data_IF_623943212895
#
_entry.id   IF_623943212895
#
_cell.length_a   1.000
_cell.length_b   1.000
_cell.length_c   1.000
_cell.angle_alpha   90.00
_cell.angle_beta   90.00
_cell.angle_gamma   90.00
#
_symmetry.space_group_name_H-M   'P 1'
#
loop_
_entity.id
_entity.type
_entity.pdbx_description
1 polymer ?
#
# COMPACT_ATOMS: atom_id res chain seq x y z
N UNK A 1 17.36 -33.06 5.83
CA UNK A 1 16.40 -34.13 5.91
C UNK A 1 15.51 -34.54 4.48
N UNK A 2 14.56 -33.27 4.23
CA UNK A 2 14.44 -33.60 2.82
C UNK A 2 15.30 -33.89 1.79
N UNK A 3 16.02 -33.05 1.38
CA UNK A 3 17.38 -33.07 0.52
C UNK A 3 17.84 -34.37 -0.01
N UNK A 4 18.03 -34.83 1.13
CA UNK A 4 18.73 -36.49 1.32
C UNK A 4 18.19 -37.57 0.85
N UNK A 5 16.81 -37.53 0.58
CA UNK A 5 15.82 -38.30 0.61
C UNK A 5 14.98 -38.53 -0.76
N UNK A 6 15.44 -36.81 -1.15
CA UNK A 6 15.10 -37.03 -2.45
C UNK A 6 16.03 -37.60 -3.16
N UNK A 7 17.12 -37.12 -3.24
CA UNK A 7 18.78 -38.35 -3.18
C UNK A 7 18.59 -39.50 -3.17
N UNK A 8 17.92 -40.19 -2.58
CA UNK A 8 17.82 -41.57 -2.16
C UNK A 8 19.03 -42.17 -1.06
N UNK A 9 19.68 -41.15 -0.58
CA UNK A 9 20.72 -41.32 0.26
C UNK A 9 20.67 -41.77 1.57
N UNK A 10 20.73 -42.68 2.39
CA UNK A 10 20.76 -43.23 3.61
C UNK A 10 21.68 -42.26 4.27
N UNK A 11 21.08 -42.19 6.17
CA UNK A 11 21.87 -41.75 6.57
C UNK A 11 23.33 -42.06 7.14
N UNK A 12 23.19 -43.11 6.65
CA UNK A 12 25.24 -43.88 6.85
C UNK A 12 25.72 -43.21 5.44
N UNK A 13 24.89 -43.11 4.54
CA UNK A 13 25.54 -43.29 3.23
C UNK A 13 26.24 -41.35 3.33
N UNK A 14 25.35 -40.82 4.23
CA UNK A 14 25.83 -39.07 4.21
C UNK A 14 26.93 -38.91 5.35
N UNK A 15 26.50 -39.48 6.21
CA UNK A 15 27.41 -39.73 6.95
C UNK A 15 29.13 -40.49 6.61
N UNK A 16 29.39 -41.36 6.13
CA UNK A 16 30.15 -42.06 5.18
C UNK A 16 30.88 -40.69 4.53
N UNK A 17 30.24 -40.08 3.99
CA UNK A 17 30.64 -38.72 2.74
C UNK A 17 31.23 -37.90 3.31
N UNK A 18 30.76 -37.76 4.81
CA UNK A 18 31.38 -35.91 5.55
C UNK A 18 32.23 -36.45 6.87
N UNK A 19 31.95 -37.56 6.85
CA UNK A 19 33.23 -38.06 8.16
C UNK A 19 32.59 -38.28 9.69
N UNK A 20 31.46 -38.03 9.68
CA UNK A 20 31.04 -38.37 10.72
C UNK A 20 30.20 -39.89 11.41
N UNK A 21 29.59 -40.17 12.23
CA UNK A 21 28.61 -41.18 12.85
C UNK A 21 27.14 -41.13 12.17
N UNK A 22 26.74 -42.40 11.63
CA UNK A 22 24.83 -41.93 11.41
C UNK A 22 23.95 -41.58 12.41
N UNK A 23 24.76 -41.83 13.89
CA UNK A 23 24.06 -41.23 14.90
C UNK A 23 24.02 -39.70 14.93
N UNK A 24 25.24 -38.80 14.70
CA UNK A 24 25.77 -37.67 14.48
C UNK A 24 24.10 -37.10 13.67
N UNK A 25 24.27 -37.94 12.10
CA UNK A 25 23.32 -37.42 11.01
C UNK A 25 21.55 -37.39 11.82
N UNK A 26 21.33 -38.09 12.37
CA UNK A 26 20.15 -38.49 12.91
C UNK A 26 19.34 -37.72 13.74
N UNK A 27 20.95 -37.19 14.73
CA UNK A 27 20.48 -36.20 15.95
C UNK A 27 20.02 -34.84 15.14
N UNK A 28 21.24 -34.19 13.68
CA UNK A 28 20.75 -33.54 13.27
C UNK A 28 19.31 -33.48 12.69
N UNK A 29 19.00 -34.34 12.24
CA UNK A 29 17.44 -34.62 11.21
C UNK A 29 16.36 -34.46 12.43
N UNK A 30 16.44 -34.70 13.53
CA UNK A 30 15.79 -34.87 14.53
C UNK A 30 15.85 -33.33 15.59
N UNK A 31 16.53 -32.60 14.54
CA UNK A 31 17.06 -31.27 15.99
C UNK A 31 17.61 -31.24 17.28
N UNK A 32 17.92 -32.59 17.69
CA UNK A 32 18.92 -32.90 18.97
C UNK A 32 20.04 -32.60 19.21
N UNK A 33 20.52 -32.08 17.98
CA UNK A 33 21.79 -31.14 18.04
C UNK A 33 22.21 -30.69 16.72
N UNK A 34 23.18 -29.91 16.17
CA UNK A 34 23.97 -29.16 15.06
C UNK A 34 24.77 -29.80 14.44
N UNK A 35 25.27 -29.84 13.66
CA UNK A 35 26.85 -30.25 13.27
C UNK A 35 27.36 -29.15 13.06
N UNK A 36 28.51 -29.42 13.95
CA UNK A 36 29.81 -28.22 13.94
C UNK A 36 29.70 -27.26 12.49
N UNK A 37 30.38 -26.31 12.97
CA UNK A 37 29.84 -25.27 11.45
C UNK A 37 31.03 -25.31 10.51
N UNK A 38 31.81 -26.32 10.71
CA UNK A 38 33.18 -27.04 9.99
C UNK A 38 32.80 -28.08 9.04
N UNK A 39 31.11 -28.31 9.22
CA UNK A 39 31.00 -29.55 8.75
C UNK A 39 29.60 -28.94 7.90
N UNK A 40 29.77 -27.51 7.65
CA UNK A 40 28.60 -27.06 6.71
C UNK A 40 29.11 -27.23 4.97
N UNK A 41 30.18 -26.88 4.97
CA UNK A 41 30.60 -26.93 3.51
C UNK A 41 30.79 -28.58 3.02
N UNK A 42 31.28 -29.16 3.56
CA UNK A 42 31.23 -31.14 3.23
C UNK A 42 29.46 -31.55 2.86
N UNK A 43 28.74 -31.02 4.02
CA UNK A 43 27.41 -31.29 4.25
C UNK A 43 26.82 -30.56 2.98
N UNK A 44 27.27 -29.69 2.17
CA UNK A 44 26.50 -28.68 1.41
C UNK A 44 27.42 -29.26 -0.13
N UNK A 45 28.04 -29.39 -0.12
CA UNK A 45 28.97 -30.44 -1.03
C UNK A 45 28.20 -31.64 -1.49
N UNK A 46 28.19 -32.59 0.05
CA UNK A 46 27.30 -34.02 -0.71
C UNK A 46 26.06 -33.44 -1.03
N UNK A 47 24.99 -32.77 -0.34
CA UNK A 47 23.71 -32.80 -0.58
C UNK A 47 23.41 -32.05 -2.01
N UNK A 48 24.53 -31.20 -2.73
CA UNK A 48 24.45 -30.53 -4.19
C UNK A 48 23.71 -29.32 -3.13
N UNK A 49 23.79 -28.49 -2.32
CA UNK A 49 23.66 -27.17 -2.02
C UNK A 49 24.62 -26.34 -1.95
N UNK A 50 23.90 -25.09 -1.89
CA UNK A 50 25.16 -24.08 -1.33
C UNK A 50 24.69 -24.09 0.15
N UNK A 51 25.92 -23.30 1.04
CA UNK A 51 25.94 -23.78 2.52
C UNK A 51 24.88 -22.44 3.17
N UNK A 52 24.57 -21.55 2.17
CA UNK A 52 23.00 -20.55 2.19
C UNK A 52 21.67 -21.52 2.41
N UNK A 53 21.50 -22.21 1.48
CA UNK A 53 20.26 -23.57 1.08
C UNK A 53 20.25 -24.52 2.18
N UNK A 54 21.79 -24.54 2.83
CA UNK A 54 22.03 -25.79 3.93
C UNK A 54 21.37 -24.76 4.80
N UNK A 55 21.07 -23.92 5.26
CA UNK A 55 20.82 -22.93 6.87
C UNK A 55 19.39 -22.47 6.31
N UNK A 56 19.18 -22.52 5.41
CA UNK A 56 17.64 -21.62 4.89
C UNK A 56 18.26 -20.53 5.20
N UNK A 57 18.88 -20.27 4.88
CA UNK A 57 19.22 -18.42 4.82
C UNK A 57 19.20 -17.67 3.33
N UNK A 58 17.85 -16.46 3.97
CA UNK A 58 17.72 -15.89 2.86
C UNK A 58 18.03 -13.99 2.87
N UNK A 59 18.69 -13.37 2.27
CA UNK A 59 19.23 -12.00 2.63
C UNK A 59 17.75 -11.22 3.11
N UNK A 60 16.38 -11.64 1.90
CA UNK A 60 15.39 -10.50 2.14
C UNK A 60 14.51 -11.48 2.47
N UNK A 61 13.73 -11.41 3.78
CA UNK A 61 12.48 -12.47 4.13
C UNK A 61 11.69 -12.29 2.59
N UNK A 62 11.12 -13.57 2.88
CA UNK A 62 9.97 -13.68 1.25
C UNK A 62 8.99 -13.10 1.89
N UNK A 63 8.04 -12.52 0.44
CA UNK A 63 6.79 -11.66 0.93
C UNK A 63 5.82 -12.42 1.76
N UNK A 64 5.21 -14.07 2.19
CA UNK A 64 4.92 -14.32 3.17
C UNK A 64 5.35 -14.20 4.40
N UNK A 65 6.48 -14.20 4.81
CA UNK A 65 7.36 -14.05 6.00
C UNK A 65 7.35 -12.71 6.16
N UNK A 66 7.40 -11.04 5.20
CA UNK A 66 7.13 -9.92 5.40
C UNK A 66 5.93 -10.03 5.76
N UNK A 67 4.50 -10.32 5.42
CA UNK A 67 3.71 -9.90 5.28
C UNK A 67 3.13 -10.62 7.12
N UNK A 68 3.81 -11.45 7.33
CA UNK A 68 3.78 -12.04 8.84
C UNK A 68 4.40 -10.70 10.01
N UNK A 69 5.61 -10.74 9.33
CA UNK A 69 6.24 -9.70 9.96
C UNK A 69 5.72 -8.62 10.27
N UNK A 70 4.88 -8.06 9.00
CA UNK A 70 4.00 -6.78 9.05
C UNK A 70 2.75 -6.77 9.78
N UNK A 71 2.30 -7.81 9.74
CA UNK A 71 1.28 -8.25 11.06
C UNK A 71 1.26 -8.14 12.68
N UNK A 72 2.28 -9.07 12.77
CA UNK A 72 2.64 -9.41 14.03
C UNK A 72 3.48 -7.26 14.73
N UNK A 73 3.52 -7.05 14.23
CA UNK A 73 4.37 -5.62 13.94
C UNK A 73 2.98 -4.81 14.51
N UNK A 74 2.26 -4.46 13.35
CA UNK A 74 1.34 -3.91 13.87
C UNK A 74 -0.02 -4.47 14.93
N UNK A 75 0.02 -5.82 15.10
CA UNK A 75 -0.23 -5.96 16.52
C UNK A 75 0.23 -5.47 17.78
N UNK A 76 1.88 -5.45 18.10
CA UNK A 76 2.46 -5.07 18.78
C UNK A 76 2.16 -3.85 18.93
N UNK A 77 1.83 -2.52 17.84
CA UNK A 77 2.09 -1.47 18.40
C UNK A 77 0.27 -0.73 18.82
N UNK A 78 -0.56 -2.00 18.43
CA UNK A 78 -1.89 -1.76 18.59
C UNK A 78 -2.38 -1.78 20.15
N UNK A 79 -1.58 -3.10 20.44
CA UNK A 79 -1.43 -3.69 22.04
C UNK A 79 -0.85 -3.27 22.85
N UNK A 80 0.41 -3.19 22.85
CA UNK A 80 1.32 -2.48 23.60
C UNK A 80 1.84 -1.40 23.59
N UNK A 81 1.60 -0.40 22.49
CA UNK A 81 2.22 1.22 22.11
C UNK A 81 3.21 1.22 21.20
N UNK A 82 3.56 2.43 21.04
CA UNK A 82 4.36 2.83 20.26
C UNK A 82 5.52 2.38 20.76
N UNK A 83 6.35 2.37 22.19
CA UNK A 83 7.44 2.19 22.26
C UNK A 83 7.97 1.14 22.19
N UNK A 84 6.93 -0.19 22.68
CA UNK A 84 6.73 -1.58 22.19
C UNK A 84 7.05 -1.90 20.57
N UNK A 85 6.20 -1.16 20.21
CA UNK A 85 6.60 -1.73 18.57
C UNK A 85 7.74 -0.89 18.18
N UNK A 86 8.26 0.16 18.67
CA UNK A 86 10.15 0.86 17.94
C UNK A 86 10.79 -0.44 18.55
N UNK A 87 11.07 -1.29 20.01
CA UNK A 87 11.68 -1.64 20.48
C UNK A 87 11.51 -3.48 19.29
N UNK A 88 10.39 -3.49 18.90
CA UNK A 88 10.24 -5.27 17.76
C UNK A 88 10.27 -4.73 16.72
N UNK A 89 9.95 -3.17 15.82
CA UNK A 89 10.70 -2.75 14.98
C UNK A 89 12.42 -2.71 14.51
N UNK A 90 12.72 -2.27 15.90
CA UNK A 90 14.39 -2.33 15.94
C UNK A 90 15.31 -3.90 16.06
N UNK A 91 14.21 -4.44 16.44
CA UNK A 91 14.81 -6.15 16.55
C UNK A 91 14.68 -6.84 15.00
N UNK A 92 14.05 -6.13 14.71
CA UNK A 92 13.60 -6.89 12.79
C UNK A 92 14.48 -6.42 11.80
N UNK A 93 14.88 -4.84 12.51
CA UNK A 93 15.87 -4.04 11.74
C UNK A 93 17.60 -4.81 11.82
N UNK A 94 17.49 -5.29 12.87
CA UNK A 94 18.92 -5.76 13.13
C UNK A 94 18.84 -7.15 12.86
N UNK A 95 17.75 -8.33 12.63
CA UNK A 95 17.49 -9.39 11.93
C UNK A 95 18.09 -9.27 10.58
N UNK A 96 17.06 -7.98 9.85
CA UNK A 96 17.55 -7.97 8.26
C UNK A 96 18.01 -6.46 8.13
N UNK A 97 19.53 -6.34 8.25
CA UNK A 97 19.84 -4.67 8.19
C UNK A 97 19.96 -4.05 6.88
N UNK A 98 19.82 -5.17 5.55
CA UNK A 98 20.45 -4.99 4.36
C UNK A 98 18.85 -4.97 3.71
N UNK A 99 17.91 -5.15 4.43
CA UNK A 99 16.48 -5.76 3.67
C UNK A 99 15.92 -3.96 3.28
N UNK A 100 15.58 -4.10 2.12
CA UNK A 100 14.78 -2.76 1.68
C UNK A 100 13.64 -2.45 2.00
N UNK A 101 12.89 -3.85 1.47
CA UNK A 101 11.25 -4.01 1.99
C UNK A 101 11.01 -4.21 3.36
N UNK A 102 11.85 -4.47 4.44
CA UNK A 102 11.86 -4.21 6.10
C UNK A 102 12.07 -2.58 6.42
N UNK A 103 12.84 -1.80 5.71
CA UNK A 103 13.14 -0.64 5.41
C UNK A 103 11.54 0.52 5.70
N UNK A 104 11.12 0.01 4.54
CA UNK A 104 10.15 0.69 3.89
C UNK A 104 9.15 0.29 5.02
N UNK A 105 8.96 -1.09 5.40
CA UNK A 105 8.13 -1.07 6.65
C UNK A 105 7.99 -0.50 7.90
N UNK A 106 9.33 -0.32 7.85
CA UNK A 106 9.62 0.16 9.47
C UNK A 106 9.38 1.79 9.18
N UNK A 107 9.93 2.43 8.52
CA UNK A 107 9.17 3.78 8.46
C UNK A 107 7.58 4.00 7.98
N UNK A 108 6.86 3.11 7.03
CA UNK A 108 5.51 3.38 7.09
C UNK A 108 5.25 3.14 8.42
N UNK A 109 5.55 2.10 9.00
CA UNK A 109 4.82 1.90 10.66
C UNK A 109 5.13 3.32 11.76
N UNK A 110 6.48 3.70 11.66
CA UNK A 110 6.71 4.69 12.13
C UNK A 110 5.81 5.83 12.12
N UNK A 111 5.89 5.96 11.06
CA UNK A 111 4.87 7.06 10.52
C UNK A 111 2.92 7.15 10.99
N UNK A 112 2.59 5.80 10.51
CA UNK A 112 1.36 5.30 10.64
C UNK A 112 0.69 5.38 12.31
N UNK A 113 1.81 5.28 13.35
CA UNK A 113 1.99 5.35 14.83
C UNK A 113 2.15 6.37 14.98
N UNK A 114 2.84 7.43 14.57
CA UNK A 114 3.14 9.03 14.95
C UNK A 114 2.31 9.36 15.91
N UNK A 115 1.03 9.67 15.70
CA UNK A 115 0.57 10.22 16.53
C UNK A 115 0.27 9.76 18.15
N UNK A 116 0.32 8.66 18.13
CA UNK A 116 -0.07 7.77 19.40
C UNK A 116 1.36 8.35 20.30
N UNK A 117 2.78 8.35 19.25
CA UNK A 117 3.78 8.71 19.97
C UNK A 117 3.57 10.19 20.67
N UNK A 118 3.22 10.95 19.88
CA UNK A 118 2.76 12.37 19.76
C UNK A 118 1.97 12.80 21.10
N UNK A 119 1.14 12.10 21.64
CA UNK A 119 0.28 12.16 22.82
C UNK A 119 0.59 11.96 24.31
N UNK A 120 1.61 11.06 24.08
CA UNK A 120 2.44 11.10 25.02
C UNK A 120 3.94 11.98 25.24
N UNK A 121 3.97 12.57 24.29
CA UNK A 121 5.94 13.70 24.11
C UNK A 121 5.12 14.73 25.38
N UNK A 122 6.54 14.69 25.46
CA UNK A 122 6.87 16.35 26.25
C UNK A 122 7.08 16.89 25.86
N UNK A 123 7.70 17.00 24.57
CA UNK A 123 8.08 17.63 23.31
C UNK A 123 7.31 17.58 21.95
N UNK A 124 6.45 17.53 21.45
CA UNK A 124 5.59 17.31 20.68
C UNK A 124 5.98 17.86 19.43
N UNK A 125 6.56 18.95 19.20
CA UNK A 125 7.45 19.13 18.11
C UNK A 125 8.82 18.12 17.88
N UNK A 126 9.38 18.54 19.08
CA UNK A 126 10.87 17.44 18.50
C UNK A 126 10.79 15.92 18.54
N UNK A 127 9.98 15.46 19.18
CA UNK A 127 9.09 14.14 18.88
C UNK A 127 9.02 13.72 17.12
N UNK A 128 7.81 15.25 17.12
CA UNK A 128 7.13 14.32 15.52
C UNK A 128 8.49 14.54 14.50
N UNK A 129 9.92 15.31 14.65
CA UNK A 129 10.79 15.14 13.79
C UNK A 129 11.50 14.68 14.00
N UNK A 130 12.02 14.06 15.57
CA UNK A 130 12.88 13.29 15.03
C UNK A 130 12.24 12.06 14.39
N UNK A 131 11.31 11.17 14.29
CA UNK A 131 10.38 10.42 14.31
C UNK A 131 10.02 10.62 12.52
N UNK A 132 10.08 11.53 12.26
CA UNK A 132 10.18 12.02 10.52
C UNK A 132 11.06 11.80 9.84
N UNK A 133 12.18 12.47 10.42
CA UNK A 133 13.71 12.41 10.18
C UNK A 133 13.93 10.63 10.04
N UNK A 134 13.93 9.88 10.97
CA UNK A 134 13.80 8.73 11.27
C UNK A 134 13.40 7.54 9.71
N UNK A 135 11.82 8.22 9.91
CA UNK A 135 11.27 7.65 8.44
C UNK A 135 12.20 8.17 7.23
N UNK A 136 12.42 9.20 6.93
CA UNK A 136 12.92 9.36 5.59
C UNK A 136 13.93 8.88 5.07
N UNK A 137 15.20 8.44 6.60
CA UNK A 137 16.32 8.02 6.44
C UNK A 137 16.00 6.53 5.91
N UNK A 138 14.93 5.68 6.75
CA UNK A 138 14.67 4.26 6.38
C UNK A 138 14.23 4.44 4.78
N UNK A 139 13.16 4.84 4.30
CA UNK A 139 13.37 5.17 2.65
C UNK A 139 14.13 5.71 2.23
N UNK A 140 15.03 6.54 2.58
CA UNK A 140 16.30 6.40 1.12
C UNK A 140 16.77 4.85 1.51
N UNK A 141 17.45 4.37 2.76
CA UNK A 141 18.01 3.38 3.20
C UNK A 141 17.46 2.34 2.15
N UNK A 142 15.84 1.98 2.23
CA UNK A 142 14.82 1.30 1.45
C UNK A 142 15.39 1.28 0.50
N UNK A 143 15.51 2.44 -1.00
CA UNK A 143 15.46 2.91 -2.22
C UNK A 143 17.07 2.48 -2.53
N UNK A 144 17.93 2.54 -1.50
CA UNK A 144 19.23 2.21 -2.24
C UNK A 144 19.65 0.60 -1.90
N UNK A 145 18.79 -0.15 -1.00
CA UNK A 145 19.18 -0.95 -0.54
C UNK A 145 18.22 -2.34 -1.26
N UNK A 146 16.93 -2.12 -1.35
CA UNK A 146 16.20 -2.70 -2.67
C UNK A 146 17.08 -3.27 -3.75
N UNK A 147 16.32 -4.33 -4.31
CA UNK A 147 16.87 -4.81 -5.50
C UNK A 147 15.95 -4.89 -6.46
N UNK A 148 14.92 -4.73 -6.07
CA UNK A 148 13.39 -4.68 -6.92
C UNK A 148 13.40 -3.25 -7.14
N UNK A 149 13.25 -3.40 -8.84
CA UNK A 149 12.54 -1.52 -9.12
C UNK A 149 11.32 -1.54 -8.65
N UNK A 150 10.17 -1.63 -8.03
CA UNK A 150 8.99 -1.75 -7.71
C UNK A 150 9.44 -1.21 -6.52
N UNK A 151 9.75 -1.67 -5.25
CA UNK A 151 10.08 -1.59 -4.05
C UNK A 151 10.96 -0.08 -3.98
N UNK A 152 11.95 0.10 -4.96
CA UNK A 152 12.56 1.61 -5.35
C UNK A 152 11.76 2.46 -5.53
N UNK A 153 10.72 2.17 -6.45
CA UNK A 153 10.04 3.76 -6.80
C UNK A 153 8.48 3.98 -5.85
N UNK A 154 8.49 2.59 -4.87
CA UNK A 154 7.38 3.01 -3.70
C UNK A 154 8.35 3.60 -2.78
N UNK A 155 9.66 3.26 -1.91
CA UNK A 155 11.08 4.09 -1.40
C UNK A 155 10.86 5.80 -1.45
N UNK A 156 10.58 5.88 -3.05
CA UNK A 156 11.22 7.07 -3.39
C UNK A 156 9.05 7.74 -3.12
N UNK A 157 8.41 7.56 -3.71
CA UNK A 157 7.06 8.21 -3.31
C UNK A 157 6.62 8.37 -1.82
N UNK A 158 7.00 7.52 -1.04
CA UNK A 158 6.72 7.69 0.08
C UNK A 158 7.56 8.86 1.05
N UNK A 159 9.08 9.13 0.08
CA UNK A 159 10.07 10.18 0.48
C UNK A 159 9.76 11.57 -0.03
N UNK A 160 9.05 11.88 -1.13
CA UNK A 160 8.26 12.95 -1.59
C UNK A 160 7.60 13.25 -0.93
N UNK A 161 6.39 11.90 -0.52
CA UNK A 161 5.11 12.54 0.12
C UNK A 161 5.54 13.19 1.44
N UNK A 162 6.34 12.62 2.15
CA UNK A 162 6.58 13.45 3.47
C UNK A 162 7.26 14.35 3.18
N UNK A 163 8.75 14.53 2.79
CA UNK A 163 9.14 16.18 2.49
C UNK A 163 7.85 17.13 1.86
N UNK A 164 6.88 17.01 1.06
CA UNK A 164 5.82 17.60 0.52
C UNK A 164 5.20 18.35 2.23
N UNK A 165 4.70 16.74 2.91
CA UNK A 165 4.31 17.28 4.12
C UNK A 165 4.89 18.00 5.22
N UNK A 166 6.20 17.44 4.96
CA UNK A 166 7.28 18.38 5.85
C UNK A 166 7.29 20.19 5.62
N UNK A 167 7.00 20.17 4.18
CA UNK A 167 7.24 21.62 3.51
C UNK A 167 8.54 21.41 3.24
N UNK A 168 9.25 20.63 2.94
CA UNK A 168 10.48 20.80 2.65
C UNK A 168 10.57 20.67 0.61
N UNK A 169 10.09 21.40 0.37
CA UNK A 169 9.31 21.35 -1.40
C UNK A 169 11.00 21.09 -1.82
N UNK A 170 11.97 21.90 -2.12
CA UNK A 170 12.97 22.37 -2.68
C UNK A 170 13.76 20.31 -2.66
N UNK A 171 13.77 19.81 -1.73
CA UNK A 171 14.01 18.12 -1.30
C UNK A 171 13.15 17.09 -2.15
N UNK A 172 11.74 17.49 -2.20
CA UNK A 172 11.00 16.77 -2.93
C UNK A 172 11.21 17.30 -4.21
N UNK A 173 11.30 18.31 -4.79
CA UNK A 173 11.45 19.11 -6.16
C UNK A 173 12.42 18.29 -6.68
N UNK A 174 14.06 18.35 -6.60
CA UNK A 174 15.11 17.62 -6.69
C UNK A 174 14.75 16.40 -6.95
N UNK A 175 14.26 15.12 -5.90
CA UNK A 175 13.80 14.38 -5.85
C UNK A 175 12.78 14.10 -7.04
N UNK A 176 12.02 14.35 -7.08
CA UNK A 176 11.30 14.16 -8.24
C UNK A 176 12.21 14.10 -9.62
N UNK A 177 12.50 15.85 -9.74
CA UNK A 177 13.75 15.52 -10.78
C UNK A 177 14.40 14.46 -11.30
N UNK A 178 14.96 13.74 -10.59
CA UNK A 178 15.89 13.05 -10.13
C UNK A 178 15.02 11.85 -11.13
N UNK A 179 13.87 11.65 -11.14
CA UNK A 179 13.22 10.29 -11.58
C UNK A 179 13.57 9.67 -12.83
N UNK A 180 13.71 8.79 -13.53
CA UNK A 180 13.72 8.22 -14.85
C UNK A 180 12.23 9.10 -15.43
N UNK A 181 13.31 9.39 -16.57
CA UNK A 181 11.78 9.81 -17.73
C UNK A 181 10.76 8.81 -18.09
N UNK A 182 9.66 9.36 -18.10
CA UNK A 182 8.59 8.49 -18.26
C UNK A 182 9.24 7.36 -20.15
N UNK A 183 9.32 6.41 -19.78
CA UNK A 183 9.92 5.40 -21.75
C UNK A 183 9.15 6.32 -22.17
N UNK A 184 9.32 6.58 -23.22
CA UNK A 184 8.31 7.15 -24.53
C UNK A 184 7.85 5.87 -25.54
N UNK A 185 7.96 4.74 -25.20
CA UNK A 185 7.28 3.52 -25.76
C UNK A 185 6.30 2.62 -25.29
N UNK A 186 4.89 2.93 -24.97
CA UNK A 186 4.12 1.54 -24.35
C UNK A 186 4.67 0.34 -24.84
N UNK A 187 4.78 -0.50 -23.90
CA UNK A 187 4.82 -1.74 -23.92
C UNK A 187 3.53 -2.56 -24.42
N UNK A 188 2.56 -1.99 -24.29
CA UNK A 188 1.06 -2.50 -24.06
C UNK A 188 0.56 -2.03 -25.13
N UNK A 189 1.08 -0.92 -25.75
CA UNK A 189 0.26 -0.25 -26.86
C UNK A 189 0.62 -1.13 -28.31
N UNK A 190 2.22 -1.23 -28.09
CA UNK A 190 2.78 -2.64 -29.40
C UNK A 190 2.18 -3.69 -28.95
N UNK A 191 2.15 -4.21 -28.10
CA UNK A 191 1.42 -5.93 -27.34
C UNK A 191 -0.06 -6.30 -28.18
N UNK A 192 -0.43 -4.38 -27.98
CA UNK A 192 -1.58 -4.44 -28.58
C UNK A 192 -1.82 -4.49 -30.34
N UNK A 193 -1.15 -3.98 -30.98
CA UNK A 193 -0.70 -4.04 -32.42
C UNK A 193 -0.52 -5.52 -33.03
N UNK A 194 0.24 -6.07 -31.76
CA UNK A 194 0.67 -7.19 -32.36
C UNK A 194 -0.13 -8.64 -32.48
N UNK A 195 -1.44 -8.43 -31.12
CA UNK A 195 -2.61 -9.22 -30.76
C UNK A 195 -3.58 -8.89 -31.93
N UNK A 196 -3.73 -8.00 -32.61
CA UNK A 196 -4.59 -7.58 -33.52
C UNK A 196 -3.85 -8.08 -34.78
N UNK A 197 -2.69 -8.12 -35.18
CA UNK A 197 -2.08 -8.64 -36.24
C UNK A 197 -2.01 -10.02 -36.14
N UNK A 198 -2.06 -10.44 -34.80
CA UNK A 198 -2.10 -12.05 -34.68
C UNK A 198 -3.51 -12.45 -35.13
N UNK A 199 -4.52 -11.96 -35.31
CA UNK A 199 -5.60 -11.62 -34.58
C UNK A 199 -6.29 -12.44 -33.32
N UNK A 200 -5.82 -12.49 -32.42
CA UNK A 200 -5.75 -12.64 -31.00
C UNK A 200 -6.82 -11.81 -30.45
N UNK A 201 -8.05 -11.81 -30.92
CA UNK A 201 -8.61 -10.85 -30.74
C UNK A 201 -9.35 -10.77 -29.19
N UNK A 202 -9.48 -11.64 -27.92
CA UNK A 202 -9.54 -11.74 -27.06
C UNK A 202 -8.64 -11.18 -26.38
N UNK A 203 -7.25 -11.71 -26.56
CA UNK A 203 -6.50 -11.07 -25.81
C UNK A 203 -5.96 -9.40 -25.96
N UNK A 204 -6.22 -9.32 -27.57
CA UNK A 204 -6.35 -7.71 -27.67
C UNK A 204 -7.71 -6.64 -27.07
N UNK A 205 -8.93 -7.50 -27.11
CA UNK A 205 -10.11 -7.06 -26.93
C UNK A 205 -9.53 -6.63 -24.50
N UNK A 206 -9.05 -8.07 -24.17
CA UNK A 206 -8.42 -7.69 -22.53
C UNK A 206 -7.88 -6.23 -22.65
N UNK A 207 -6.35 -6.08 -23.51
CA UNK A 207 -5.60 -5.29 -23.11
C UNK A 207 -6.26 -3.68 -23.46
N UNK A 208 -6.81 -3.62 -24.31
CA UNK A 208 -7.30 -2.44 -24.94
C UNK A 208 -8.81 -1.91 -23.60
N UNK A 209 -9.77 -2.87 -23.16
CA UNK A 209 -10.31 -2.38 -21.79
C UNK A 209 -9.49 -1.87 -20.70
N UNK A 210 -8.14 -2.70 -20.57
CA UNK A 210 -7.18 -2.66 -19.43
C UNK A 210 -6.58 -0.61 -19.51
N UNK A 211 -6.21 -0.80 -20.82
CA UNK A 211 -5.95 0.94 -21.12
C UNK A 211 -7.05 1.63 -21.09
N UNK A 212 -8.45 1.50 -21.76
CA UNK A 212 -9.53 2.61 -21.21
C UNK A 212 -10.03 2.61 -19.88
N UNK A 213 -9.33 1.42 -19.01
CA UNK A 213 -9.86 2.27 -17.36
C UNK A 213 -8.78 2.54 -16.84
N UNK A 214 -7.64 2.16 -17.60
CA UNK A 214 -6.24 3.61 -17.24
C UNK A 214 -6.41 4.74 -17.64
N UNK A 215 -7.04 5.28 -18.67
CA UNK A 215 -6.90 6.30 -19.22
C UNK A 215 -7.94 7.35 -18.67
N UNK A 216 -9.11 6.47 -18.34
CA UNK A 216 -10.19 7.36 -17.86
C UNK A 216 -9.74 7.47 -16.10
N UNK A 217 -9.24 6.90 -15.48
CA UNK A 217 -8.66 7.04 -14.25
C UNK A 217 -7.67 8.25 -14.56
N UNK A 218 -6.81 8.38 -15.57
CA UNK A 218 -5.95 9.55 -15.61
C UNK A 218 -6.69 11.00 -16.24
N UNK A 219 -7.74 10.89 -16.51
CA UNK A 219 -8.87 11.92 -16.96
C UNK A 219 -9.37 12.43 -15.80
N UNK A 220 -10.46 11.40 -14.62
CA UNK A 220 -10.59 11.62 -13.48
C UNK A 220 -9.47 12.44 -12.88
N UNK A 221 -8.37 12.28 -12.54
CA UNK A 221 -7.05 12.76 -11.83
C UNK A 221 -6.77 14.11 -12.26
N UNK A 222 -6.43 14.29 -14.11
CA UNK A 222 -6.69 15.46 -14.03
C UNK A 222 -7.60 16.41 -13.71
N UNK A 223 -8.71 15.90 -13.74
CA UNK A 223 -10.57 16.54 -13.55
C UNK A 223 -9.73 17.23 -11.95
N UNK A 224 -9.76 16.32 -11.29
CA UNK A 224 -9.68 16.32 -9.87
C UNK A 224 -8.47 17.46 -9.04
N UNK A 225 -7.46 17.44 -9.98
CA UNK A 225 -6.26 18.37 -9.42
C UNK A 225 -6.62 19.74 -10.33
N UNK A 226 -6.81 19.75 -11.56
CA UNK A 226 -7.94 21.22 -12.28
C UNK A 226 -8.79 21.93 -11.22
N UNK A 227 -9.70 20.82 -10.72
CA UNK A 227 -10.83 21.19 -9.80
C UNK A 227 -10.28 21.76 -8.74
N UNK A 228 -9.29 21.27 -7.91
CA UNK A 228 -8.34 21.67 -6.59
C UNK A 228 -7.64 23.07 -7.02
N UNK A 229 -7.14 22.91 -7.60
CA UNK A 229 -6.20 24.57 -8.72
C UNK A 229 -7.41 25.08 -8.28
N UNK A 230 -8.41 25.20 -9.34
CA UNK A 230 -9.59 25.99 -9.82
C UNK A 230 -10.42 26.50 -8.17
N UNK A 231 -10.77 25.94 -7.31
CA UNK A 231 -11.02 25.88 -6.49
C UNK A 231 -10.35 26.81 -5.20
N UNK A 232 -9.19 26.50 -5.37
CA UNK A 232 -7.84 27.17 -4.35
C UNK A 232 -7.61 28.79 -4.96
N UNK A 233 -7.82 28.89 -6.47
CA UNK A 233 -7.68 30.48 -7.00
C UNK A 233 -9.41 31.04 -7.11
N UNK A 234 -9.99 30.17 -6.22
CA UNK A 234 -11.37 31.26 -6.46
C UNK A 234 -12.12 31.20 -7.80
N UNK A 235 -11.49 30.32 -8.74
CA UNK A 235 -12.17 30.75 -10.24
C UNK A 235 -13.59 29.28 -10.19
N UNK A 236 -14.61 30.38 -9.13
CA UNK A 236 -15.94 28.97 -9.16
C UNK A 236 -16.00 28.43 -10.40
N UNK A 237 -16.49 29.65 -11.34
CA UNK A 237 -17.21 28.99 -12.58
C UNK A 237 -16.37 28.20 -13.58
N UNK A 238 -15.04 28.20 -13.08
CA UNK A 238 -14.45 27.14 -13.97
C UNK A 238 -14.22 25.42 -12.62
N UNK A 239 -14.75 25.94 -11.92
CA UNK A 239 -13.93 24.78 -10.59
C UNK A 239 -16.26 24.11 -11.03
N UNK A 240 -17.18 24.31 -10.59
CA UNK A 240 -18.37 23.79 -11.20
C UNK A 240 -18.05 22.95 -12.66
N UNK A 241 -17.51 23.65 -13.89
CA UNK A 241 -17.36 22.98 -14.86
C UNK A 241 -16.93 21.68 -14.93
N UNK A 242 -15.63 22.08 -14.14
CA UNK A 242 -14.66 20.37 -14.10
C UNK A 242 -15.32 19.61 -13.40
N UNK A 243 -16.40 19.77 -12.03
CA UNK A 243 -16.81 19.65 -11.15
C UNK A 243 -17.92 18.05 -12.21
N UNK A 244 -18.22 19.06 -13.49
CA UNK A 244 -19.57 18.43 -14.37
C UNK A 244 -18.78 17.68 -15.57
N UNK A 245 -17.93 17.84 -15.73
CA UNK A 245 -16.94 16.99 -16.40
C UNK A 245 -16.37 15.95 -16.05
N UNK A 246 -16.34 16.32 -14.66
CA UNK A 246 -16.17 14.92 -13.86
C UNK A 246 -16.89 13.46 -13.30
N UNK A 247 -18.09 14.14 -13.10
CA UNK A 247 -19.35 13.66 -12.89
C UNK A 247 -19.68 13.31 -14.20
N UNK A 248 -19.64 13.61 -15.77
CA UNK A 248 -20.00 13.09 -16.66
C UNK A 248 -19.35 12.42 -17.22
N UNK A 249 -17.93 11.83 -16.95
CA UNK A 249 -17.35 11.38 -17.39
C UNK A 249 -17.20 10.02 -16.14
N UNK A 250 -17.43 9.86 -15.01
CA UNK A 250 -18.74 9.05 -14.27
C UNK A 250 -20.04 7.78 -14.92
N UNK A 251 -20.26 8.67 -14.85
CA UNK A 251 -21.91 8.30 -15.48
C UNK A 251 -21.57 7.82 -16.78
N UNK A 252 -20.76 8.27 -17.83
CA UNK A 252 -20.42 7.55 -19.41
C UNK A 252 -19.97 6.56 -18.88
N UNK A 253 -18.81 6.09 -18.17
CA UNK A 253 -18.25 4.90 -17.49
C UNK A 253 -18.90 4.41 -16.96
N UNK A 254 -20.18 4.34 -16.49
CA UNK A 254 -20.62 3.57 -15.36
C UNK A 254 -20.32 3.29 -13.94
N UNK A 255 -19.16 4.63 -13.62
CA UNK A 255 -18.25 4.62 -12.73
C UNK A 255 -19.26 5.05 -11.50
N UNK A 256 -19.50 3.73 -10.80
CA UNK A 256 -20.06 4.46 -9.13
C UNK A 256 -19.24 4.92 -8.27
N UNK A 257 -18.34 6.08 -8.47
CA UNK A 257 -17.42 7.13 -7.59
C UNK A 257 -18.21 8.41 -6.48
N UNK A 258 -17.60 8.46 -5.52
CA UNK A 258 -18.19 9.35 -4.96
C UNK A 258 -17.24 10.46 -4.91
N UNK A 259 -16.09 10.27 -5.20
CA UNK A 259 -15.07 11.54 -5.38
C UNK A 259 -16.02 13.06 -5.97
N UNK A 260 -16.59 12.69 -6.95
CA UNK A 260 -17.09 13.62 -7.92
C UNK A 260 -18.01 14.58 -6.95
N UNK A 261 -18.95 14.03 -6.09
CA UNK A 261 -19.65 14.82 -4.78
C UNK A 261 -18.96 15.37 -4.09
N UNK A 262 -17.82 14.50 -3.45
CA UNK A 262 -16.88 14.67 -2.52
C UNK A 262 -16.09 16.59 -3.37
N UNK A 263 -15.71 16.76 -4.46
CA UNK A 263 -15.37 18.23 -4.97
C UNK A 263 -16.80 19.29 -5.47
N UNK A 264 -17.71 18.69 -5.32
CA UNK A 264 -18.97 19.28 -5.31
C UNK A 264 -19.21 20.12 -3.76
N UNK A 265 -18.98 19.00 -2.77
CA UNK A 265 -19.52 19.42 -1.50
C UNK A 265 -18.13 20.10 -1.03
N UNK A 266 -17.12 20.61 -1.57
CA UNK A 266 -15.95 21.14 -0.85
C UNK A 266 -15.98 22.38 -1.94
N UNK A 267 -16.35 22.39 -3.04
CA UNK A 267 -16.66 23.68 -3.74
C UNK A 267 -17.97 24.55 -3.32
N UNK A 268 -18.87 23.95 -2.47
CA UNK A 268 -20.23 24.55 -2.04
C UNK A 268 -20.02 25.43 -0.59
N UNK A 269 -18.94 24.85 -0.03
CA UNK A 269 -17.91 25.02 1.41
C UNK A 269 -17.15 26.15 0.54
N UNK A 270 -16.59 26.29 -0.09
CA UNK A 270 -15.87 27.55 -0.77
C UNK A 270 -16.57 28.40 -0.97
N UNK A 271 -17.90 28.54 -1.34
CA UNK A 271 -18.82 29.54 -2.35
C UNK A 271 -19.64 29.72 -0.83
N UNK A 272 -19.44 29.14 0.16
CA UNK A 272 -20.82 29.30 1.48
C UNK A 272 -22.02 28.92 1.14
N UNK A 273 -22.18 27.78 0.20
CA UNK A 273 -23.68 27.23 0.26
C UNK A 273 -23.50 26.09 0.66
N UNK A 274 -24.30 26.62 2.05
CA UNK A 274 -24.29 25.25 3.10
C UNK A 274 -25.48 24.41 2.91
N UNK A 275 -26.51 25.08 1.91
CA UNK A 275 -27.44 24.20 1.75
C UNK A 275 -27.31 23.30 0.82
N UNK A 276 -26.40 24.01 -0.53
CA UNK A 276 -26.07 22.66 -1.01
C UNK A 276 -24.68 21.46 -0.62
N UNK A 277 -24.03 22.31 0.14
CA UNK A 277 -22.92 21.30 0.28
C UNK A 277 -23.69 20.34 1.23
N UNK A 278 -24.88 20.35 2.16
CA UNK A 278 -25.72 19.50 2.59
C UNK A 278 -26.27 18.43 1.74
N UNK A 279 -26.73 19.08 0.74
CA UNK A 279 -27.37 18.14 -0.20
C UNK A 279 -26.35 17.01 -0.73
N UNK A 280 -25.52 17.28 -1.52
CA UNK A 280 -24.43 16.61 -1.80
C UNK A 280 -23.58 15.71 -0.55
N UNK A 281 -23.80 16.08 0.26
CA UNK A 281 -23.29 15.45 1.47
C UNK A 281 -23.69 14.07 1.48
N UNK A 282 -25.68 14.42 1.89
CA UNK A 282 -26.52 13.10 1.87
C UNK A 282 -26.61 12.39 0.79
N UNK A 283 -26.25 13.01 -0.98
CA UNK A 283 -26.32 12.11 -1.91
C UNK A 283 -24.51 11.31 -1.72
N UNK A 284 -23.22 11.95 -1.03
CA UNK A 284 -22.25 11.47 -1.36
C UNK A 284 -22.56 10.46 -0.18
N UNK A 285 -23.04 10.48 1.10
CA UNK A 285 -23.36 8.95 1.80
C UNK A 285 -23.75 8.07 1.38
N UNK A 286 -24.68 8.34 0.84
CA UNK A 286 -26.16 6.96 -0.06
C UNK A 286 -25.23 6.37 -1.38
N UNK A 287 -24.18 7.19 -1.95
CA UNK A 287 -23.68 6.49 -2.74
C UNK A 287 -22.29 5.67 -2.41
N UNK A 288 -21.69 6.40 -0.90
CA UNK A 288 -20.69 5.61 -0.46
C UNK A 288 -21.39 3.94 0.42
N UNK A 289 -22.73 4.50 0.77
CA UNK A 289 -23.24 2.90 0.83
C UNK A 289 -23.91 1.95 0.08
N UNK A 290 -23.85 2.39 -0.81
CA UNK A 290 -24.17 1.71 -2.44
C UNK A 290 -22.93 0.80 -2.62
N UNK A 291 -22.16 1.59 -2.76
CA UNK A 291 -20.30 1.31 -2.93
C UNK A 291 -20.55 -0.19 -3.04
N UNK A 292 -19.86 -0.79 -4.01
CA UNK A 292 -19.25 -1.68 -4.43
C UNK A 292 -18.12 -1.82 -5.25
N UNK A 293 -17.74 -0.97 -5.96
CA UNK A 293 -16.48 -1.01 -6.79
C UNK A 293 -16.37 -2.07 -7.85
N UNK A 294 -17.64 -2.81 -8.51
CA UNK A 294 -17.71 -4.39 -8.68
C UNK A 294 -17.83 -3.86 -10.36
N UNK A 295 -16.38 -4.07 -11.26
CA UNK A 295 -17.07 -3.52 -12.88
C UNK A 295 -16.68 -5.14 -13.68
N UNK A 296 -16.81 -6.23 -13.18
CA UNK A 296 -17.04 -7.47 -13.24
C UNK A 296 -18.02 -7.10 -14.99
N UNK A 297 -19.06 -6.65 -14.47
CA UNK A 297 -20.12 -6.55 -15.40
C UNK A 297 -20.35 -5.31 -16.01
N UNK A 298 -19.11 -4.51 -15.51
CA UNK A 298 -19.20 -3.45 -16.34
C UNK A 298 -18.89 -3.42 -18.06
N UNK A 299 -19.90 -3.20 -19.05
CA UNK A 299 -19.26 -3.19 -20.69
C UNK A 299 -18.12 -2.81 -21.01
N UNK A 300 -17.52 -1.72 -20.49
CA UNK A 300 -16.19 -0.71 -20.83
C UNK A 300 -15.27 -1.75 -20.42
N UNK A 301 -15.70 -2.62 -18.91
CA UNK A 301 -14.42 -2.90 -18.20
C UNK A 301 -14.28 -4.13 -17.91
N UNK A 302 -15.41 -5.38 -18.33
CA UNK A 302 -15.60 -6.50 -17.96
C UNK A 302 -14.41 -6.96 -18.20
N UNK A 303 -14.24 -8.33 -17.40
CA UNK A 303 -13.32 -8.65 -16.75
C UNK A 303 -11.73 -8.39 -16.93
N UNK A 304 -11.58 -7.26 -16.73
CA UNK A 304 -10.85 -6.27 -16.31
C UNK A 304 -10.32 -6.53 -14.63
N UNK A 305 -10.80 -6.51 -14.04
CA UNK A 305 -10.73 -6.63 -12.67
C UNK A 305 -10.37 -7.74 -11.78
N UNK A 306 -9.29 -8.03 -11.00
CA UNK A 306 -8.73 -9.53 -10.99
C UNK A 306 -9.22 -9.30 -9.08
N UNK A 307 -9.54 -8.54 -8.56
CA UNK A 307 -10.00 -8.01 -7.48
C UNK A 307 -11.42 -7.47 -7.51
N UNK A 308 -12.26 -8.13 -6.59
CA UNK A 308 -13.44 -7.22 -6.06
C UNK A 308 -13.31 -6.73 -4.35
N UNK A 309 -13.39 -5.73 -3.83
CA UNK A 309 -13.54 -5.85 -1.88
C UNK A 309 -13.74 -6.60 -1.68
N UNK A 310 -14.08 -7.61 -0.88
CA UNK A 310 -14.63 -7.92 0.11
C UNK A 310 -15.47 -7.18 0.93
N UNK A 311 -16.55 -7.58 1.97
CA UNK A 311 -17.40 -7.40 2.91
C UNK A 311 -16.38 -6.53 3.54
N UNK A 312 -15.72 -7.17 4.22
CA UNK A 312 -14.47 -6.34 5.24
C UNK A 312 -13.80 -5.16 4.45
N UNK A 313 -13.51 -5.60 3.39
CA UNK A 313 -13.02 -4.59 2.86
C UNK A 313 -13.79 -3.04 2.64
N UNK A 314 -14.79 -3.16 2.29
CA UNK A 314 -15.74 -2.58 2.14
C UNK A 314 -15.99 -1.59 3.38
N UNK A 315 -16.10 -1.86 5.08
CA UNK A 315 -16.62 -2.09 6.05
C UNK A 315 -15.08 -0.81 6.44
N UNK A 316 -14.22 -1.63 6.06
CA UNK A 316 -12.63 -0.91 6.31
C UNK A 316 -12.46 0.59 5.90
N UNK A 317 -13.24 0.98 4.36
CA UNK A 317 -13.33 2.03 3.65
C UNK A 317 -14.66 2.82 4.67
N UNK A 318 -15.94 2.19 4.54
CA UNK A 318 -16.43 3.08 5.73
C UNK A 318 -16.28 3.64 6.71
N UNK A 319 -15.11 2.50 7.95
CA UNK A 319 -14.72 2.98 9.25
C UNK A 319 -13.34 4.46 8.56
N UNK A 320 -12.89 4.48 7.54
CA UNK A 320 -11.63 5.20 7.07
C UNK A 320 -12.45 6.25 6.70
N UNK A 321 -13.35 6.45 6.03
CA UNK A 321 -14.61 7.40 5.75
C UNK A 321 -15.11 8.40 6.79
N UNK A 322 -15.51 7.46 7.54
CA UNK A 322 -16.34 8.25 8.84
C UNK A 322 -15.53 8.73 9.62
N UNK A 323 -14.42 8.13 9.89
CA UNK A 323 -13.25 9.03 10.59
C UNK A 323 -12.46 10.11 10.13
N UNK A 324 -12.26 10.41 8.79
CA UNK A 324 -12.20 11.62 7.93
C UNK A 324 -12.63 12.38 8.01
N UNK A 325 -14.61 12.10 8.06
CA UNK A 325 -15.49 13.14 7.84
C UNK A 325 -15.48 13.76 9.41
N UNK A 326 -15.34 12.63 10.56
CA UNK A 326 -15.50 13.25 11.89
C UNK A 326 -13.77 14.48 12.51
N UNK A 327 -12.81 13.95 11.67
CA UNK A 327 -11.38 14.74 12.32
C UNK A 327 -11.21 15.85 11.24
N UNK A 328 -12.29 16.01 10.38
CA UNK A 328 -11.91 17.33 9.18
C UNK A 328 -12.80 18.24 9.90
N UNK A 329 -11.96 19.82 9.87
CA UNK A 329 -12.96 20.57 10.70
C UNK A 329 -13.15 21.34 9.43
N UNK A 330 -13.07 20.83 8.02
CA UNK A 330 -14.00 21.56 6.58
C UNK A 330 -15.75 21.08 7.07
N UNK A 331 -15.84 20.00 7.91
CA UNK A 331 -17.45 19.95 8.16
C UNK A 331 -17.71 20.54 9.55
N UNK A 332 -16.80 21.11 10.15
CA UNK A 332 -17.58 21.70 11.34
C UNK A 332 -19.04 22.49 11.52
N UNK A 333 -19.13 23.59 9.99
CA UNK A 333 -20.00 24.46 9.79
C UNK A 333 -21.27 23.71 9.54
N UNK A 334 -21.51 22.10 9.41
CA UNK A 334 -22.36 21.27 9.61
C UNK A 334 -22.44 20.22 10.34
N UNK A 335 -21.57 20.50 11.00
CA UNK A 335 -21.92 19.35 12.50
C UNK A 335 -22.98 19.43 13.03
N UNK A 336 -23.86 20.87 12.73
CA UNK A 336 -24.95 20.96 13.97
C UNK A 336 -25.80 20.89 13.32
N UNK A 337 -26.02 20.37 11.80
CA UNK A 337 -27.16 20.28 11.30
C UNK A 337 -27.53 18.81 11.19
N UNK A 338 -29.16 18.81 11.87
CA UNK A 338 -29.64 17.39 11.94
C UNK A 338 -29.72 16.75 10.61
N UNK A 339 -29.77 16.87 9.57
CA UNK A 339 -29.72 16.50 7.90
C UNK A 339 -28.35 15.60 8.30
N UNK A 340 -27.03 16.73 8.60
CA UNK A 340 -25.72 16.44 8.47
C UNK A 340 -25.59 14.91 9.32
N UNK A 341 -26.04 14.90 10.57
CA UNK A 341 -25.93 14.21 11.42
C UNK A 341 -26.48 12.79 11.38
N UNK A 342 -28.02 12.64 10.55
CA UNK A 342 -28.61 11.65 10.12
C UNK A 342 -27.87 11.08 8.82
N UNK A 343 -27.65 11.35 7.97
CA UNK A 343 -26.42 10.95 7.20
C UNK A 343 -25.46 10.32 7.48
N UNK A 344 -24.80 10.87 8.47
CA UNK A 344 -23.41 10.23 9.20
C UNK A 344 -24.00 9.01 10.45
N UNK A 345 -25.01 9.36 10.91
CA UNK A 345 -25.58 8.05 11.78
C UNK A 345 -26.00 6.99 10.73
N UNK A 346 -26.68 6.76 9.39
CA UNK A 346 -26.68 6.19 8.81
C UNK A 346 -25.05 5.30 7.97
N UNK A 347 -23.61 5.78 7.98
CA UNK A 347 -22.81 5.54 7.83
C UNK A 347 -21.99 4.45 9.33
N UNK A 348 -22.32 4.95 10.19
CA UNK A 348 -22.00 4.43 11.14
C UNK A 348 -22.96 2.57 11.35
N UNK A 349 -23.95 2.96 10.97
CA UNK A 349 -25.21 1.91 10.87
C UNK A 349 -24.29 0.35 10.15
N UNK A 350 -23.79 1.22 9.22
CA UNK A 350 -23.13 0.39 8.29
C UNK A 350 -21.89 -0.62 8.64
N UNK A 351 -21.37 0.06 9.97
CA UNK A 351 -19.92 -0.43 10.40
C UNK A 351 -20.72 -1.15 12.18
N UNK A 352 -20.35 -2.77 11.35
CA UNK A 352 -20.58 -3.68 12.98
C UNK A 352 -19.73 -3.29 13.90
N UNK A 353 -20.03 -3.22 15.03
CA UNK A 353 -18.97 -3.22 16.05
C UNK A 353 -17.88 -4.11 16.46
N UNK A 354 -17.19 -3.84 17.01
CA UNK A 354 -15.59 -4.67 16.98
C UNK A 354 -16.23 -5.68 18.21
N UNK A 355 -16.46 -6.85 18.37
CA UNK A 355 -16.24 -7.84 19.31
C UNK A 355 -14.96 -8.19 19.86
#
# INVERSE_FOLDING_TARGET
MQTRREKGMTQETLADMVGVSAAAVSKWETCASYPDITLLPPLARALGLSVDALLDFRRDPAREEQLAISSRLHQVFDDQGFDAGVRAVEAVLREYPHSGSIKLLAGALYYRYIAAALNRAEDTEQTASDITERCLALFEQGEQQSEETGEKQVSRSLRISMLTMLGRYEEAEALIDSLPPKQGIDSDELRLSLYLAQEKLTEAEQLARRALLTHVGEVSTALMSLTTIARRQKAFAAAHRLVDAYRAVDALFGLDRSNGLLLGIMLAQDEGDQAQALDLFEQYIDTRLAYTLDYRDNPFFAAVQTHVPTRNDIIETHRLTLRAIEEDERYAPLRDEPRFQAALDRLRAAIPAEN
#
